data_IF_071786940334
#
_entry.id   IF_071786940334
#
_cell.length_a   1.000
_cell.length_b   1.000
_cell.length_c   1.000
_cell.angle_alpha   90.00
_cell.angle_beta   90.00
_cell.angle_gamma   90.00
#
_symmetry.space_group_name_H-M   'P 1'
#
loop_
_entity.id
_entity.type
_entity.pdbx_description
1 polymer ?
#
# COMPACT_ATOMS: atom_id res chain seq x y z
N UNK A 1 -13.48 21.07 -4.69
CA UNK A 1 -14.76 20.79 -5.82
C UNK A 1 -14.24 19.65 -6.90
N UNK A 2 -15.05 18.20 -6.76
CA UNK A 2 -15.06 17.14 -7.74
C UNK A 2 -15.80 17.28 -8.48
N UNK A 3 -16.64 17.78 -8.90
CA UNK A 3 -17.90 17.91 -10.08
C UNK A 3 -17.17 17.27 -11.22
N UNK A 4 -16.01 18.03 -11.79
CA UNK A 4 -15.43 17.23 -13.42
C UNK A 4 -15.22 16.43 -12.97
N UNK A 5 -14.94 15.78 -11.75
CA UNK A 5 -14.33 13.98 -11.89
C UNK A 5 -15.67 13.07 -12.28
N UNK A 6 -17.03 13.73 -11.37
CA UNK A 6 -18.02 12.62 -11.62
C UNK A 6 -18.73 13.10 -12.80
N UNK A 7 -18.97 14.05 -13.16
CA UNK A 7 -19.59 14.54 -14.67
C UNK A 7 -18.29 13.74 -16.06
N UNK A 8 -17.09 13.51 -15.99
CA UNK A 8 -16.16 12.88 -16.66
C UNK A 8 -16.64 11.23 -16.30
N UNK A 9 -16.41 10.92 -14.97
CA UNK A 9 -17.18 9.41 -15.27
C UNK A 9 -17.96 9.26 -15.43
N UNK A 10 -19.12 9.55 -15.06
CA UNK A 10 -20.72 9.53 -15.78
C UNK A 10 -20.66 9.63 -17.25
N UNK A 11 -20.62 9.93 -17.34
CA UNK A 11 -20.41 10.41 -18.78
C UNK A 11 -19.29 9.23 -20.20
N UNK A 12 -17.76 8.81 -19.29
CA UNK A 12 -17.43 7.97 -19.91
C UNK A 12 -17.98 6.30 -19.38
N UNK A 13 -19.07 6.44 -18.61
CA UNK A 13 -19.51 5.03 -17.66
C UNK A 13 -19.24 3.76 -18.45
N UNK A 14 -20.40 4.08 -19.73
CA UNK A 14 -20.81 2.48 -20.62
C UNK A 14 -19.30 2.08 -21.00
N UNK A 15 -18.17 2.98 -21.25
CA UNK A 15 -16.63 3.04 -21.59
C UNK A 15 -15.91 1.94 -20.15
N UNK A 16 -16.18 2.99 -19.24
CA UNK A 16 -15.45 2.45 -18.32
C UNK A 16 -15.65 0.99 -17.76
N UNK A 17 -16.94 0.88 -17.73
CA UNK A 17 -17.64 -0.30 -16.99
C UNK A 17 -17.25 -1.72 -17.85
N UNK A 18 -17.09 -1.28 -19.80
CA UNK A 18 -16.74 -2.34 -20.54
C UNK A 18 -14.84 -2.44 -20.23
N UNK A 19 -14.49 -1.95 -20.13
CA UNK A 19 -13.23 -1.62 -20.33
C UNK A 19 -12.77 -2.39 -18.66
N UNK A 20 -13.11 -1.61 -17.18
CA UNK A 20 -12.94 -2.60 -16.23
C UNK A 20 -13.59 -4.13 -16.02
N UNK A 21 -14.61 -4.06 -17.04
CA UNK A 21 -14.75 -5.97 -17.36
C UNK A 21 -13.28 -6.60 -17.51
N UNK A 22 -13.28 -5.99 -19.31
CA UNK A 22 -12.12 -6.51 -19.93
C UNK A 22 -10.70 -6.60 -18.81
N UNK A 23 -10.51 -6.06 -18.68
CA UNK A 23 -9.43 -5.83 -17.47
C UNK A 23 -9.44 -7.19 -16.43
N UNK A 24 -10.40 -7.31 -15.81
CA UNK A 24 -10.74 -8.03 -14.76
C UNK A 24 -10.46 -9.18 -15.60
N UNK A 25 -10.99 -9.74 -16.54
CA UNK A 25 -10.94 -11.09 -17.20
C UNK A 25 -9.69 -10.96 -17.73
N UNK A 26 -8.77 -10.97 -18.02
CA UNK A 26 -7.59 -10.47 -19.08
C UNK A 26 -6.26 -10.26 -17.90
N UNK A 27 -6.67 -10.13 -16.58
CA UNK A 27 -5.53 -9.79 -15.78
C UNK A 27 -5.33 -11.07 -15.23
N UNK A 28 -3.93 -12.04 -15.39
CA UNK A 28 -3.58 -12.34 -14.24
C UNK A 28 -3.94 -12.48 -12.92
N UNK A 29 -4.51 -13.24 -11.99
CA UNK A 29 -4.52 -13.32 -10.73
C UNK A 29 -3.50 -13.98 -9.96
N UNK A 30 -2.71 -13.10 -9.43
CA UNK A 30 -1.61 -13.74 -8.46
C UNK A 30 -1.88 -14.28 -6.76
N UNK A 31 -1.58 -15.04 -6.69
CA UNK A 31 -2.16 -15.72 -5.29
C UNK A 31 -1.15 -14.48 -4.31
N UNK A 32 -2.03 -14.58 -3.01
CA UNK A 32 -1.09 -13.91 -1.96
C UNK A 32 0.20 -15.10 -1.75
N UNK A 33 1.60 -14.43 -1.02
CA UNK A 33 2.77 -15.07 -0.98
C UNK A 33 2.67 -15.85 -0.01
N UNK A 34 3.26 -17.00 -0.01
CA UNK A 34 3.06 -18.06 0.79
C UNK A 34 4.41 -17.82 2.08
N UNK A 35 4.52 -19.00 3.24
CA UNK A 35 5.21 -18.84 4.27
C UNK A 35 5.15 -17.57 5.44
N UNK A 36 5.94 -18.03 6.27
CA UNK A 36 5.76 -17.31 7.61
C UNK A 36 5.38 -15.38 7.06
N UNK A 37 4.67 -14.50 7.58
CA UNK A 37 4.30 -13.13 7.23
C UNK A 37 4.72 -12.54 8.15
N UNK A 38 6.11 -12.62 8.84
CA UNK A 38 6.93 -12.51 9.96
C UNK A 38 8.66 -12.99 9.67
N UNK A 39 9.34 -12.11 9.91
CA UNK A 39 10.90 -12.69 10.38
C UNK A 39 11.62 -11.37 11.11
N UNK A 40 13.21 -11.76 11.11
CA UNK A 40 14.14 -11.21 11.38
C UNK A 40 15.19 -11.05 10.55
N UNK A 41 15.82 -9.92 10.36
CA UNK A 41 17.40 -9.99 10.29
C UNK A 41 18.22 -9.12 11.18
N UNK A 42 19.38 -9.86 11.49
CA UNK A 42 20.35 -9.90 12.40
C UNK A 42 20.09 -10.91 13.71
N UNK A 43 20.98 -11.36 14.51
CA UNK A 43 20.60 -12.23 15.64
C UNK A 43 20.60 -11.48 16.54
N UNK A 44 19.65 -12.22 17.70
CA UNK A 44 19.96 -11.67 19.19
C UNK A 44 17.88 -10.67 19.38
N UNK A 45 17.55 -9.95 20.31
CA UNK A 45 16.58 -9.01 20.23
C UNK A 45 16.31 -8.11 19.34
N UNK A 46 15.57 -8.39 18.92
CA UNK A 46 15.37 -6.94 17.31
C UNK A 46 15.28 -5.55 18.29
N UNK A 47 16.04 -4.63 17.97
CA UNK A 47 15.84 -3.10 18.04
C UNK A 47 14.96 -2.09 17.31
N UNK A 48 14.72 -2.90 16.48
CA UNK A 48 14.01 -2.14 15.50
C UNK A 48 12.92 -3.32 14.94
N UNK A 49 11.40 -3.25 14.85
CA UNK A 49 10.58 -3.74 14.49
C UNK A 49 9.86 -2.89 13.84
N UNK A 50 8.90 -3.33 12.54
CA UNK A 50 8.36 -2.73 11.28
C UNK A 50 7.53 -3.43 11.07
N UNK A 51 5.96 -3.16 10.78
CA UNK A 51 4.73 -3.78 10.74
C UNK A 51 4.14 -3.05 9.17
N UNK A 52 4.18 -3.47 8.48
CA UNK A 52 3.18 -3.06 7.08
C UNK A 52 2.14 -3.90 6.55
N UNK A 53 0.64 -2.74 7.12
CA UNK A 53 -0.23 -3.51 6.81
C UNK A 53 -0.95 -2.86 5.36
N UNK A 54 -1.99 -4.00 5.54
CA UNK A 54 -2.84 -3.44 3.71
C UNK A 54 -3.19 -4.14 2.82
N UNK A 55 -3.17 -4.10 1.61
CA UNK A 55 -4.22 -4.53 0.45
C UNK A 55 -2.81 -5.65 -0.23
N UNK A 56 -2.80 -5.87 -1.40
CA UNK A 56 -1.56 -6.76 -2.33
C UNK A 56 -0.64 -6.55 -1.90
N UNK A 57 -0.26 -5.28 -2.31
CA UNK A 57 1.71 -5.36 -1.49
C UNK A 57 1.86 -5.66 -0.40
N UNK A 58 0.80 -5.37 0.85
CA UNK A 58 1.03 -6.59 2.24
C UNK A 58 1.13 -7.69 2.17
N UNK A 59 0.00 -8.32 1.21
CA UNK A 59 0.38 -9.60 1.26
C UNK A 59 1.05 -9.94 0.62
N UNK A 60 1.99 -9.46 -0.23
CA UNK A 60 2.72 -10.02 -0.91
C UNK A 60 2.79 -10.32 -2.41
N UNK A 61 1.58 -10.38 -2.85
CA UNK A 61 1.18 -10.64 -4.53
C UNK A 61 2.40 -9.98 -5.41
N UNK A 62 2.64 -11.17 -6.11
CA UNK A 62 3.34 -11.11 -7.03
C UNK A 62 5.08 -11.29 -7.08
N UNK A 63 4.87 -11.86 -5.27
CA UNK A 63 6.39 -12.70 -5.01
C UNK A 63 6.05 -14.18 -4.65
N UNK A 64 6.70 -15.54 -4.47
CA UNK A 64 6.69 -16.73 -4.16
C UNK A 64 6.28 -16.63 -2.32
N UNK A 65 6.91 -15.67 -1.80
CA UNK A 65 7.02 -16.15 0.32
C UNK A 65 6.98 -14.18 0.91
N UNK A 66 6.57 -14.15 1.70
CA UNK A 66 6.78 -13.19 2.50
C UNK A 66 7.87 -12.80 2.55
N UNK A 67 9.36 -13.08 3.00
CA UNK A 67 10.46 -12.73 2.78
C UNK A 67 10.70 -11.80 1.14
N UNK A 68 10.51 -12.01 0.07
CA UNK A 68 10.12 -11.34 -0.70
C UNK A 68 9.82 -10.03 -1.26
N UNK A 69 8.73 -9.95 -0.19
CA UNK A 69 7.85 -8.81 -0.11
C UNK A 69 8.22 -7.55 0.64
N UNK A 70 7.60 -6.56 0.71
CA UNK A 70 7.53 -5.31 1.33
C UNK A 70 8.28 -5.19 3.05
N UNK A 71 7.73 -5.54 3.64
CA UNK A 71 7.95 -5.50 4.82
C UNK A 71 8.99 -6.45 5.04
N UNK A 72 10.13 -7.47 4.87
CA UNK A 72 10.79 -7.95 4.63
C UNK A 72 12.11 -7.34 4.41
N UNK A 73 11.78 -6.73 2.79
CA UNK A 73 12.96 -6.09 1.79
C UNK A 73 13.11 -4.74 3.05
N UNK A 74 12.22 -4.23 3.32
CA UNK A 74 12.38 -3.14 3.97
C UNK A 74 13.42 -3.07 5.35
N UNK A 75 12.74 -4.35 5.99
CA UNK A 75 13.67 -4.92 7.64
C UNK A 75 14.84 -4.95 7.17
N UNK A 76 15.37 -6.00 5.93
CA UNK A 76 16.39 -6.09 5.62
C UNK A 76 17.55 -4.58 5.15
N UNK A 77 17.05 -4.00 4.34
CA UNK A 77 17.82 -2.56 4.25
C UNK A 77 17.98 -1.78 5.11
N UNK A 78 16.97 -2.11 6.34
CA UNK A 78 17.33 -0.88 7.58
C UNK A 78 18.49 -1.57 8.71
N UNK A 79 18.13 -3.11 8.86
CA UNK A 79 19.57 -3.89 9.03
C UNK A 79 20.65 -3.95 8.34
N UNK A 80 20.40 -3.61 7.37
CA UNK A 80 21.99 -3.94 6.51
C UNK A 80 22.31 -2.21 6.59
N UNK A 81 21.86 -1.04 6.73
CA UNK A 81 22.36 0.17 7.07
C UNK A 81 22.70 0.39 8.31
N UNK A 82 22.27 0.18 9.57
CA UNK A 82 22.30 0.45 10.43
C UNK A 82 22.86 -0.40 11.45
N UNK A 83 23.24 -2.06 11.24
CA UNK A 83 23.61 -3.12 11.90
C UNK A 83 22.34 -3.49 13.03
N UNK A 84 21.68 -2.55 13.14
CA UNK A 84 20.83 -3.52 14.03
C UNK A 84 19.89 -4.20 13.78
N UNK A 85 19.40 -5.06 14.61
CA UNK A 85 18.37 -6.65 14.90
C UNK A 85 17.08 -5.80 14.03
N UNK A 86 16.36 -5.97 13.33
CA UNK A 86 15.22 -5.52 12.90
C UNK A 86 14.58 -6.90 11.93
N UNK A 87 13.26 -6.84 13.11
CA UNK A 87 11.95 -7.48 12.94
C UNK A 87 10.87 -6.95 11.90
N UNK A 88 10.43 -7.94 11.43
CA UNK A 88 9.14 -7.30 10.34
C UNK A 88 8.12 -8.42 10.64
N UNK A 89 7.03 -7.91 10.42
CA UNK A 89 6.04 -8.36 10.01
C UNK A 89 5.21 -8.03 9.31
N UNK A 90 3.96 -8.51 8.42
CA UNK A 90 3.17 -7.90 7.42
C UNK A 90 1.52 -8.60 7.85
N UNK A 91 1.04 -7.98 7.59
CA UNK A 91 -0.96 -8.54 7.36
C UNK A 91 -0.97 -7.60 5.90
N UNK A 92 -1.92 -8.75 5.36
CA UNK A 92 -2.20 -8.21 4.21
C UNK A 92 -3.33 -8.52 3.55
N UNK A 93 -4.40 -7.98 3.43
CA UNK A 93 -6.02 -8.74 2.43
C UNK A 93 -5.73 -8.36 1.09
N UNK A 94 -5.94 -9.60 0.06
CA UNK A 94 -5.55 -8.77 -1.27
C UNK A 94 -7.03 -8.54 -1.79
N UNK A 95 -7.08 -7.17 -1.94
CA UNK A 95 -8.28 -6.63 -2.93
C UNK A 95 -9.01 -6.04 -2.42
N UNK A 96 -9.10 -6.13 -0.81
CA UNK A 96 -9.84 -5.15 0.29
C UNK A 96 -9.38 -3.78 -0.22
N UNK A 97 -10.47 -3.03 0.55
CA UNK A 97 -10.84 -1.46 0.31
C UNK A 97 -10.06 -1.76 1.94
N UNK A 98 -10.37 -0.03 2.29
CA UNK A 98 -10.11 0.43 3.55
C UNK A 98 -10.91 0.17 4.51
N UNK A 99 -11.65 -0.42 4.56
CA UNK A 99 -13.49 -0.64 5.03
C UNK A 99 -13.40 -1.78 5.00
N UNK A 100 -13.32 -3.08 4.50
CA UNK A 100 -12.99 -4.32 4.58
C UNK A 100 -11.40 -4.97 5.37
N UNK A 101 -10.49 -4.09 4.98
CA UNK A 101 -9.40 -4.18 6.25
C UNK A 101 -9.80 -3.86 7.38
N UNK A 102 -10.05 -2.79 7.61
CA UNK A 102 -10.46 -2.73 9.14
C UNK A 102 -11.07 -3.80 9.72
N UNK A 103 -12.55 -4.04 9.23
CA UNK A 103 -13.28 -5.04 9.30
C UNK A 103 -12.84 -6.36 9.92
N UNK A 104 -11.61 -6.85 9.44
CA UNK A 104 -10.63 -7.68 9.65
C UNK A 104 -9.49 -8.09 10.11
N UNK A 105 -8.97 -6.36 10.55
CA UNK A 105 -7.95 -6.07 11.33
C UNK A 105 -7.92 -6.58 12.70
N UNK A 106 -7.90 -7.03 13.50
CA UNK A 106 -7.65 -7.41 15.09
C UNK A 106 -6.51 -6.86 15.60
N UNK A 107 -6.89 -5.24 16.04
CA UNK A 107 -5.71 -4.53 16.27
C UNK A 107 -4.91 -4.66 17.61
N UNK A 108 -5.76 -5.81 18.71
CA UNK A 108 -5.23 -6.40 19.85
C UNK A 108 -3.94 -7.61 19.68
N UNK A 109 -4.31 -7.95 18.71
CA UNK A 109 -3.41 -8.86 18.07
C UNK A 109 -2.22 -8.98 17.42
N UNK A 110 -1.96 -7.58 16.85
CA UNK A 110 -1.13 -7.14 16.14
C UNK A 110 0.45 -6.78 16.78
N UNK A 111 1.29 -7.30 16.14
CA UNK A 111 2.72 -7.34 17.25
C UNK A 111 3.28 -5.95 17.33
N UNK A 112 4.12 -6.02 18.60
CA UNK A 112 4.89 -4.76 18.57
C UNK A 112 5.66 -4.05 17.61
N UNK A 113 6.02 -3.03 17.47
CA UNK A 113 6.23 -2.60 16.12
C UNK A 113 6.73 -0.84 16.99
N UNK A 114 8.18 -0.54 16.10
CA UNK A 114 8.18 0.93 16.23
C UNK A 114 8.21 1.88 14.89
N UNK A 115 7.55 1.17 13.76
CA UNK A 115 7.09 1.53 12.58
C UNK A 115 6.31 0.92 12.39
N UNK A 116 4.96 2.08 11.81
CA UNK A 116 3.95 1.12 11.32
C UNK A 116 3.31 2.09 9.92
N UNK A 117 3.22 0.30 8.70
CA UNK A 117 2.89 1.20 7.40
C UNK A 117 1.55 1.09 6.98
N UNK A 118 1.35 2.01 6.52
CA UNK A 118 -0.56 1.44 5.77
C UNK A 118 0.10 1.45 4.11
N UNK A 119 -0.21 0.34 3.20
CA UNK A 119 -0.08 0.06 1.96
C UNK A 119 -1.63 -0.03 1.36
N UNK A 120 -2.07 1.06 1.25
CA UNK A 120 -3.93 1.11 0.74
C UNK A 120 -4.36 2.47 -0.16
N UNK A 121 -5.34 1.83 -1.03
CA UNK A 121 -5.82 3.21 -1.60
C UNK A 121 -6.10 2.46 -3.70
N UNK A 122 -5.33 1.37 -4.00
CA UNK A 122 -5.69 0.67 -5.07
C UNK A 122 -7.01 0.05 -5.15
N UNK A 123 -7.59 -0.14 -4.08
CA UNK A 123 -8.60 -0.85 -4.44
C UNK A 123 -9.87 -0.06 -3.73
N UNK A 124 -9.60 1.09 -2.99
CA UNK A 124 -10.41 2.36 -2.64
C UNK A 124 -10.51 3.11 -3.84
N UNK A 125 -9.45 3.42 -4.82
CA UNK A 125 -9.95 3.92 -5.74
C UNK A 125 -10.57 3.03 -7.06
N UNK A 126 -10.72 1.94 -7.31
CA UNK A 126 -11.51 1.08 -8.47
C UNK A 126 -13.08 0.97 -7.70
N UNK A 127 -12.87 0.86 -6.17
CA UNK A 127 -14.37 1.20 -5.62
C UNK A 127 -14.92 2.39 -5.75
N UNK A 128 -14.06 3.36 -6.57
CA UNK A 128 -14.81 4.63 -5.91
C UNK A 128 -15.15 5.31 -4.86
N UNK A 129 -14.26 4.50 -4.23
CA UNK A 129 -14.72 5.16 -1.97
C UNK A 129 -14.74 6.80 -2.38
N UNK A 130 -15.85 7.45 -1.98
CA UNK A 130 -15.85 8.23 -1.33
C UNK A 130 -14.79 9.44 -0.35
N UNK A 131 -13.65 10.44 -0.94
CA UNK A 131 -12.89 10.61 -0.15
C UNK A 131 -13.07 10.96 0.88
N UNK A 132 -14.75 11.73 1.36
CA UNK A 132 -14.69 11.73 3.23
C UNK A 132 -14.58 10.30 3.84
N UNK A 133 -15.33 9.57 2.86
CA UNK A 133 -15.30 8.25 3.49
C UNK A 133 -14.01 7.61 3.93
N UNK A 134 -13.37 7.99 3.21
CA UNK A 134 -11.86 7.21 3.06
C UNK A 134 -10.79 7.65 3.77
N UNK A 135 -11.04 8.86 4.34
CA UNK A 135 -10.63 10.48 5.07
C UNK A 135 -11.27 9.97 6.51
N UNK A 136 -12.47 9.75 6.60
CA UNK A 136 -12.65 9.07 7.74
C UNK A 136 -12.56 7.62 8.32
N UNK A 137 -12.17 6.98 7.56
CA UNK A 137 -11.89 5.76 7.70
C UNK A 137 -9.87 5.39 8.17
N UNK A 138 -9.00 6.20 7.42
CA UNK A 138 -8.15 6.68 7.73
C UNK A 138 -8.07 7.63 9.55
N UNK A 139 -8.69 8.14 9.60
CA UNK A 139 -8.73 8.99 11.19
C UNK A 139 -8.93 7.60 11.72
N UNK A 140 -9.98 7.08 11.80
CA UNK A 140 -10.12 5.63 13.02
C UNK A 140 -9.60 5.04 12.85
N UNK A 141 -8.67 4.52 11.69
CA UNK A 141 -7.57 3.50 11.57
C UNK A 141 -6.16 3.92 12.70
N UNK A 142 -6.36 5.27 12.37
CA UNK A 142 -5.06 5.70 12.97
C UNK A 142 -5.18 6.33 14.47
N UNK A 143 -6.45 6.50 14.85
CA UNK A 143 -6.81 7.03 16.19
C UNK A 143 -6.48 5.28 16.93
N UNK A 144 -7.19 4.38 16.47
CA UNK A 144 -7.19 3.05 16.63
C UNK A 144 -5.93 2.23 17.38
N UNK A 145 -4.86 2.67 16.16
CA UNK A 145 -3.26 2.53 15.76
C UNK A 145 -2.76 3.11 17.18
N UNK A 146 -2.99 4.62 17.50
CA UNK A 146 -2.18 5.45 18.38
C UNK A 146 -2.73 4.72 19.60
N UNK A 147 -3.75 3.68 19.97
CA UNK A 147 -3.15 3.62 21.36
C UNK A 147 -2.50 1.85 21.50
N UNK A 148 -1.97 1.72 20.37
CA UNK A 148 -0.81 0.94 20.61
C UNK A 148 0.77 1.00 20.56
N UNK A 149 0.48 1.94 19.15
CA UNK A 149 1.73 2.35 18.85
C UNK A 149 1.99 3.66 18.95
N UNK A 150 3.69 4.60 19.60
CA UNK A 150 3.68 5.53 19.52
C UNK A 150 4.12 6.39 17.95
N UNK A 151 4.04 5.75 17.52
CA UNK A 151 4.80 6.56 16.19
C UNK A 151 3.93 6.78 15.09
N UNK A 152 3.43 7.65 14.84
CA UNK A 152 2.62 8.16 13.60
C UNK A 152 2.97 7.00 12.04
N UNK A 153 1.63 6.82 12.02
CA UNK A 153 1.41 6.15 10.66
C UNK A 153 1.48 6.04 9.56
N UNK A 154 2.70 5.25 8.98
CA UNK A 154 3.17 5.74 7.47
C UNK A 154 2.37 5.54 6.70
N UNK A 155 1.81 6.57 6.24
CA UNK A 155 0.68 6.27 4.59
C UNK A 155 1.86 5.92 3.57
N UNK A 156 1.96 5.22 2.82
CA UNK A 156 2.60 4.32 1.52
C UNK A 156 2.00 5.27 0.43
N UNK A 157 2.29 5.83 -0.16
CA UNK A 157 1.75 6.78 -1.71
C UNK A 157 1.03 5.83 -2.03
N UNK A 158 -0.76 6.61 -2.39
CA UNK A 158 -1.54 5.63 -3.74
C UNK A 158 -0.49 5.67 -5.02
N UNK A 159 -0.46 4.55 -5.97
CA UNK A 159 -0.11 4.82 -6.91
C UNK A 159 -0.06 5.27 -7.88
N UNK A 160 0.22 6.09 -8.90
CA UNK A 160 -0.07 6.60 -9.93
C UNK A 160 -0.58 5.94 -11.55
N UNK A 161 -1.78 5.24 -10.96
CA UNK A 161 -2.63 4.43 -11.67
C UNK A 161 -2.69 4.55 -13.58
N UNK A 162 -2.82 5.87 -13.53
CA UNK A 162 -2.99 5.99 -14.92
C UNK A 162 -1.80 5.43 -15.86
N UNK A 163 -0.49 5.30 -15.14
CA UNK A 163 1.20 4.20 -15.75
C UNK A 163 0.77 3.17 -15.79
N UNK A 164 -0.33 2.37 -14.93
CA UNK A 164 -0.33 1.07 -15.19
C UNK A 164 -1.30 0.85 -16.77
N UNK A 165 0.26 0.02 -17.35
CA UNK A 165 0.10 -0.13 -18.75
C UNK A 165 -0.94 -1.53 -19.14
N UNK A 166 -1.37 -2.59 -17.95
CA UNK A 166 -2.45 -3.48 -17.82
C UNK A 166 -4.06 -2.75 -18.15
N UNK A 167 -3.80 -1.58 -17.85
CA UNK A 167 -5.54 -0.82 -17.57
C UNK A 167 -5.46 -0.16 -18.96
N UNK A 168 -6.61 -0.33 -19.91
CA UNK A 168 -6.94 0.49 -20.76
C UNK A 168 -7.00 1.75 -20.51
N UNK A 169 -7.00 2.72 -21.87
CA UNK A 169 -7.27 4.26 -21.94
C UNK A 169 -9.14 4.28 -21.94
N UNK A 170 -10.37 5.26 -22.07
CA UNK A 170 -9.39 5.81 -20.71
C UNK A 170 -9.53 5.50 -19.32
N UNK A 171 -9.96 4.25 -18.73
CA UNK A 171 -10.31 3.68 -17.80
C UNK A 171 -8.88 3.83 -16.51
N UNK A 172 -7.76 4.01 -17.49
CA UNK A 172 -6.17 4.40 -16.78
C UNK A 172 -6.53 5.57 -16.23
N UNK A 173 -6.92 6.79 -17.14
CA UNK A 173 -6.97 8.17 -16.59
C UNK A 173 -7.34 8.96 -15.62
N UNK A 174 -8.65 7.80 -15.57
CA UNK A 174 -9.89 7.99 -14.75
C UNK A 174 -9.52 7.63 -13.37
N UNK A 175 -8.61 6.26 -13.53
CA UNK A 175 -8.45 5.52 -11.84
C UNK A 175 -6.80 6.45 -11.83
N UNK A 176 -6.04 7.11 -12.41
CA UNK A 176 -5.20 7.81 -12.13
C UNK A 176 -5.31 9.15 -11.83
N UNK A 177 -6.76 9.90 -12.10
CA UNK A 177 -7.11 11.12 -11.01
C UNK A 177 -7.47 10.74 -9.92
N UNK A 178 -8.10 9.32 -9.68
CA UNK A 178 -8.78 8.87 -8.60
C UNK A 178 -7.87 8.75 -7.32
N UNK A 179 -6.74 8.11 -7.91
CA UNK A 179 -5.97 7.74 -6.78
C UNK A 179 -4.92 9.10 -6.43
N UNK A 180 -4.63 10.15 -7.65
CA UNK A 180 -4.26 11.25 -7.20
C UNK A 180 -5.16 12.32 -6.04
N UNK A 181 -6.43 11.79 -6.08
CA UNK A 181 -7.61 12.03 -5.40
C UNK A 181 -7.53 11.98 -3.62
N UNK A 182 -6.98 10.30 -3.63
CA UNK A 182 -6.84 9.48 -2.15
C UNK A 182 -5.47 10.20 -2.01
N UNK A 183 -4.40 9.74 -2.87
CA UNK A 183 -2.96 9.83 -2.46
C UNK A 183 -2.93 11.49 -1.62
N UNK A 184 -4.21 12.65 -2.48
CA UNK A 184 -4.10 14.04 -1.77
C UNK A 184 -4.54 14.45 -0.20
N UNK A 185 -5.79 12.63 0.18
CA UNK A 185 -6.35 12.85 1.34
C UNK A 185 -5.17 12.46 2.47
N UNK A 186 -3.88 11.41 1.39
CA UNK A 186 -2.81 11.18 2.62
C UNK A 186 -2.14 12.23 3.36
N UNK A 187 -1.64 12.85 1.94
CA UNK A 187 -0.86 14.23 2.61
C UNK A 187 -1.43 15.19 3.15
N UNK A 188 -2.78 15.57 2.61
CA UNK A 188 -3.60 16.36 3.88
C UNK A 188 -3.80 15.78 5.31
N UNK A 189 -3.86 14.74 5.58
CA UNK A 189 -3.44 14.18 6.82
C UNK A 189 -2.30 14.33 7.60
N UNK A 190 -1.32 14.07 6.78
CA UNK A 190 0.15 14.50 7.04
C UNK A 190 0.25 15.61 7.48
N UNK A 191 -0.29 16.24 6.72
CA UNK A 191 0.17 18.03 6.71
C UNK A 191 -0.46 18.09 8.01
N UNK A 192 -1.77 17.87 8.46
CA UNK A 192 -2.95 19.00 9.36
C UNK A 192 -2.62 17.68 10.66
N UNK A 193 -2.29 16.49 10.83
CA UNK A 193 -1.71 15.57 11.94
C UNK A 193 -0.70 15.08 11.76
N UNK A 194 0.10 16.09 12.09
CA UNK A 194 1.66 15.07 11.63
C UNK A 194 2.05 14.02 12.94
N UNK A 195 1.61 14.35 14.22
CA UNK A 195 1.95 13.58 14.91
C UNK A 195 1.11 12.17 15.40
N UNK A 196 0.07 11.87 14.20
CA UNK A 196 -0.89 10.68 13.86
C UNK A 196 -0.32 9.71 12.73
N UNK A 197 0.03 10.94 11.50
CA UNK A 197 0.09 10.80 10.27
C UNK A 197 1.69 11.52 9.71
N UNK A 198 2.34 10.24 8.70
CA UNK A 198 3.42 10.53 7.98
C UNK A 198 3.28 10.01 6.55
N UNK A 199 3.33 10.83 5.67
CA UNK A 199 2.92 10.71 3.90
C UNK A 199 4.98 9.91 3.97
N UNK A 200 4.46 9.01 2.80
CA UNK A 200 5.25 8.29 2.51
C UNK A 200 5.72 8.00 1.20
N UNK A 201 5.95 9.47 0.32
CA UNK A 201 5.98 8.83 -1.03
C UNK A 201 7.16 8.36 -1.27
N UNK A 202 7.05 7.21 -2.16
CA UNK A 202 7.88 6.64 -2.89
C UNK A 202 7.90 6.47 -4.78
N UNK A 203 9.03 6.28 -5.49
CA UNK A 203 8.64 6.47 -6.89
C UNK A 203 7.92 5.26 -7.35
N UNK A 204 6.90 5.30 -8.24
CA UNK A 204 6.22 4.56 -8.58
C UNK A 204 6.32 3.60 -9.78
N UNK A 205 6.64 2.24 -9.28
CA UNK A 205 7.03 0.55 -9.41
C UNK A 205 6.46 0.61 -11.17
N UNK A 206 6.85 1.18 -12.27
CA UNK A 206 6.63 1.22 -13.64
C UNK A 206 7.17 0.38 -14.86
N UNK A 207 8.59 0.37 -14.56
CA UNK A 207 9.53 -0.77 -15.24
C UNK A 207 9.14 -1.93 -15.30
N UNK A 208 8.71 -2.18 -16.63
CA UNK A 208 8.18 -4.01 -16.31
C UNK A 208 9.16 -5.41 -16.31
N UNK A 209 10.27 -4.49 -15.26
CA UNK A 209 11.17 -5.57 -15.09
C UNK A 209 11.37 -5.54 -13.27
N UNK A 210 10.29 -4.37 -13.11
CA UNK A 210 9.96 -4.42 -11.46
C UNK A 210 8.75 -4.82 -11.16
N UNK A 211 7.96 -5.30 -12.12
CA UNK A 211 6.75 -5.89 -12.00
C UNK A 211 6.76 -7.37 -12.32
N UNK A 212 6.03 -8.36 -11.32
CA UNK A 212 5.20 -9.40 -11.44
C UNK A 212 4.55 -9.59 -13.07
N UNK A 213 4.82 -11.22 -12.83
CA UNK A 213 3.78 -11.48 -14.47
C UNK A 213 2.77 -11.11 -14.91
N UNK A 214 1.70 -10.36 -13.79
CA UNK A 214 0.49 -9.82 -14.03
C UNK A 214 0.66 -8.50 -14.89
N UNK A 215 1.97 -7.64 -14.96
CA UNK A 215 2.34 -6.46 -14.92
C UNK A 215 2.10 -5.47 -13.93
N UNK A 216 1.33 -5.82 -13.55
CA UNK A 216 1.05 -4.76 -12.32
C UNK A 216 1.08 -4.74 -11.33
N UNK A 217 1.38 -5.51 -10.21
CA UNK A 217 1.85 -6.05 -8.94
C UNK A 217 3.45 -5.50 -8.87
N UNK A 218 4.28 -5.27 -8.03
CA UNK A 218 5.59 -5.24 -7.92
C UNK A 218 5.95 -6.77 -7.83
N UNK A 219 6.82 -6.82 -8.71
CA UNK A 219 7.63 -8.33 -8.19
C UNK A 219 8.84 -8.14 -7.18
N UNK A 220 9.77 -9.39 -6.73
CA UNK A 220 11.31 -9.12 -5.98
C UNK A 220 11.97 -7.96 -6.34
N UNK A 221 11.90 -7.78 -7.31
CA UNK A 221 12.90 -6.60 -7.58
C UNK A 221 12.28 -5.28 -7.32
N UNK A 222 11.15 -5.33 -7.90
CA UNK A 222 10.08 -4.04 -7.12
C UNK A 222 9.72 -3.63 -5.92
N UNK A 223 9.65 -4.85 -5.17
CA UNK A 223 9.85 -4.84 -3.36
C UNK A 223 11.21 -4.30 -3.11
N UNK A 224 11.85 -5.29 -3.45
CA UNK A 224 13.06 -4.35 -2.85
C UNK A 224 13.62 -2.88 -3.60
N UNK A 225 13.49 -2.76 -4.47
CA UNK A 225 13.10 -1.13 -5.08
C UNK A 225 12.53 0.04 -3.70
N UNK A 226 11.16 -0.91 -3.50
CA UNK A 226 10.56 -0.09 -2.81
C UNK A 226 10.95 -0.45 -1.03
N UNK A 227 11.46 -1.29 -0.74
CA UNK A 227 12.51 -1.41 0.62
C UNK A 227 13.52 -0.36 0.40
N UNK A 228 14.28 -0.04 -0.74
CA UNK A 228 15.37 0.79 -0.45
C UNK A 228 14.65 2.36 -0.43
N UNK A 229 13.59 2.55 -0.94
CA UNK A 229 13.39 3.76 -0.68
C UNK A 229 13.11 3.92 0.28
N UNK A 230 11.76 3.55 0.94
CA UNK A 230 11.45 3.60 2.39
C UNK A 230 12.51 3.44 3.07
N UNK A 231 13.50 2.87 3.55
CA UNK A 231 14.52 2.84 4.46
C UNK A 231 15.31 4.45 4.40
N UNK A 232 15.22 4.97 3.09
CA UNK A 232 15.66 6.28 3.43
C UNK A 232 14.62 7.32 3.67
N UNK A 233 13.93 6.92 3.75
CA UNK A 233 12.83 8.02 4.47
C UNK A 233 12.27 7.86 6.11
N UNK A 234 12.90 6.49 6.19
CA UNK A 234 11.99 6.31 7.78
C UNK A 234 13.42 6.04 8.54
N UNK A 235 14.48 6.24 8.29
CA UNK A 235 15.90 6.12 9.11
C UNK A 235 16.62 7.59 8.84
N UNK A 236 15.47 8.74 9.17
CA UNK A 236 15.62 9.94 9.03
C UNK A 236 15.67 10.26 10.74
#
# INVERSE_FOLDING_TARGET
MHLPFWLTTAGLSPVLIYQGKQARRNTVRLPEASGEPFGQYGEGIPERRVLVIGESTAAGVGVQTHNQGLASQLARRLHERTGRVTEWHTFGINGATLAELMAQLDIDTLPEADLVLLSMGVNDTTALTPRSRFRQQLVTLGEQLRNRYDSPLGLLSVPPMHRFTALPSPLRQVMGWRARQLDGVYRALARTQPEAFVHLGYPAVTDAGLLAADGYHPGESGYRLMGETLAELVDQ
#
